data_IF_768331212430
#
_entry.id   IF_768331212430
#
_cell.length_a   1.000
_cell.length_b   1.000
_cell.length_c   1.000
_cell.angle_alpha   90.00
_cell.angle_beta   90.00
_cell.angle_gamma   90.00
#
_symmetry.space_group_name_H-M   'P 1'
#
loop_
_entity.id
_entity.type
_entity.pdbx_description
1 polymer ?
#
# COMPACT_ATOMS: atom_id res chain seq x y z
N UNK A 1 6.24 20.03 -35.39
CA UNK A 1 4.71 20.75 -34.62
C UNK A 1 4.73 19.35 -33.87
N UNK A 2 5.40 18.95 -32.43
CA UNK A 2 4.89 18.02 -31.72
C UNK A 2 3.84 18.51 -30.80
N UNK A 3 3.03 17.49 -30.76
CA UNK A 3 2.19 17.80 -29.19
C UNK A 3 2.06 17.60 -28.42
N UNK A 4 2.76 17.79 -27.27
CA UNK A 4 3.02 17.43 -26.28
C UNK A 4 1.35 17.19 -25.93
N UNK A 5 1.15 15.58 -25.94
CA UNK A 5 0.14 14.94 -24.81
C UNK A 5 0.47 15.55 -23.41
N UNK A 6 -0.03 16.47 -23.00
CA UNK A 6 0.39 17.32 -21.16
C UNK A 6 -0.95 16.24 -20.78
N UNK A 7 -0.10 14.55 -20.43
CA UNK A 7 -0.44 13.78 -19.62
C UNK A 7 -1.15 14.34 -18.26
N UNK A 8 -2.41 15.34 -18.02
CA UNK A 8 -2.50 15.78 -16.98
C UNK A 8 -3.41 14.32 -15.91
N UNK A 9 -2.23 13.90 -15.32
CA UNK A 9 -2.52 12.90 -14.48
C UNK A 9 -4.01 13.44 -13.69
N UNK A 10 -4.08 14.74 -13.14
CA UNK A 10 -5.16 15.06 -11.85
C UNK A 10 -6.37 14.14 -12.68
N UNK A 11 -6.84 14.60 -14.05
CA UNK A 11 -7.93 14.28 -14.17
C UNK A 11 -8.55 11.93 -14.08
N UNK A 12 -6.99 11.72 -13.93
CA UNK A 12 -6.87 10.08 -14.17
C UNK A 12 -7.46 9.68 -12.26
N UNK A 13 -7.09 10.31 -12.01
CA UNK A 13 -7.11 10.27 -10.21
C UNK A 13 -8.19 10.69 -9.34
N UNK A 14 -9.12 11.31 -10.11
CA UNK A 14 -10.04 11.90 -9.38
C UNK A 14 -11.64 11.34 -8.86
N UNK A 15 -11.54 9.95 -9.83
CA UNK A 15 -12.66 8.74 -9.26
C UNK A 15 -11.64 7.81 -8.09
N UNK A 16 -12.35 8.40 -6.97
CA UNK A 16 -12.37 7.23 -5.90
C UNK A 16 -13.13 6.58 -6.34
N UNK A 17 -13.23 4.84 -6.60
CA UNK A 17 -14.47 4.06 -6.72
C UNK A 17 -15.43 3.99 -5.86
N UNK A 18 -16.30 4.36 -5.39
CA UNK A 18 -17.19 4.22 -3.85
C UNK A 18 -17.55 2.43 -3.83
N UNK A 19 -16.63 1.72 -4.70
CA UNK A 19 -16.43 0.32 -5.05
C UNK A 19 -15.91 -0.25 -3.24
N UNK A 20 -14.91 0.33 -2.95
CA UNK A 20 -14.09 -0.11 -2.26
C UNK A 20 -14.70 -0.27 -1.02
N UNK A 21 -16.29 0.03 -0.54
CA UNK A 21 -16.92 -0.61 0.75
C UNK A 21 -17.66 -1.30 0.18
N UNK A 22 -18.22 -1.36 -1.22
CA UNK A 22 -19.43 -2.57 -1.59
C UNK A 22 -18.38 -3.99 -1.33
N UNK A 23 -17.08 -4.19 -2.25
CA UNK A 23 -16.35 -5.72 -2.08
C UNK A 23 -16.69 -6.21 -0.70
N UNK A 24 -16.31 -5.16 0.45
CA UNK A 24 -16.49 -5.93 1.97
C UNK A 24 -17.67 -6.51 2.23
N UNK A 25 -19.07 -5.82 1.57
CA UNK A 25 -20.71 -6.17 2.15
C UNK A 25 -20.38 -7.53 1.03
N UNK A 26 -20.12 -7.91 -0.11
CA UNK A 26 -20.39 -9.02 -0.90
C UNK A 26 -19.24 -10.39 -0.29
N UNK A 27 -18.72 -10.06 -0.15
CA UNK A 27 -17.65 -11.12 0.86
C UNK A 27 -18.59 -12.10 2.02
N UNK A 28 -18.95 -13.30 1.81
CA UNK A 28 -19.20 -14.06 2.60
C UNK A 28 -18.42 -14.11 3.97
N UNK A 29 -19.00 -14.22 4.87
CA UNK A 29 -18.50 -14.02 6.07
C UNK A 29 -17.34 -15.34 6.48
N UNK A 30 -17.46 -16.44 5.64
CA UNK A 30 -15.93 -17.34 5.62
C UNK A 30 -14.86 -16.72 5.34
N UNK A 31 -14.99 -16.27 4.19
CA UNK A 31 -14.34 -15.59 3.33
C UNK A 31 -13.52 -14.57 3.97
N UNK A 32 -14.15 -13.39 4.50
CA UNK A 32 -13.77 -11.98 4.96
C UNK A 32 -13.17 -12.63 6.62
N UNK A 33 -13.51 -13.67 7.37
CA UNK A 33 -12.75 -14.64 8.31
C UNK A 33 -11.38 -14.94 7.96
N UNK A 34 -11.04 -16.08 6.84
CA UNK A 34 -10.25 -16.36 6.27
C UNK A 34 -9.08 -15.32 5.90
N UNK A 35 -9.52 -14.24 5.51
CA UNK A 35 -8.15 -13.20 5.23
C UNK A 35 -7.93 -13.23 6.27
N UNK A 36 -8.81 -12.34 6.99
CA UNK A 36 -8.33 -12.03 8.40
C UNK A 36 -7.37 -12.75 9.05
N UNK A 37 -7.93 -13.83 9.25
CA UNK A 37 -6.65 -14.63 9.91
C UNK A 37 -5.39 -14.79 9.39
N UNK A 38 -5.15 -15.00 7.89
CA UNK A 38 -3.57 -15.07 7.53
C UNK A 38 -4.33 -14.01 6.15
N UNK A 39 -3.68 -12.90 5.77
CA UNK A 39 -3.58 -11.84 5.15
C UNK A 39 -2.21 -11.66 4.80
N UNK A 40 -2.38 -11.71 3.21
CA UNK A 40 -0.92 -12.14 2.35
C UNK A 40 -0.88 -10.51 1.85
N UNK A 41 0.55 -10.19 1.97
CA UNK A 41 1.04 -9.08 1.24
C UNK A 41 1.79 -8.95 0.40
N UNK A 42 1.96 -7.63 -0.20
CA UNK A 42 2.81 -7.96 -1.52
C UNK A 42 3.42 -6.28 -1.09
N UNK A 43 4.99 -6.62 -1.37
CA UNK A 43 5.47 -5.14 -0.82
C UNK A 43 6.03 -4.70 -2.24
N UNK A 44 5.87 -2.99 -2.39
CA UNK A 44 5.99 -2.47 -3.78
C UNK A 44 6.89 -0.79 -3.38
N UNK A 45 7.88 -1.47 -4.25
CA UNK A 45 9.02 -0.13 -3.73
C UNK A 45 8.72 0.84 -4.95
N UNK A 46 8.66 2.04 -4.89
CA UNK A 46 7.81 3.25 -5.45
C UNK A 46 9.20 4.33 -5.97
N UNK A 47 10.46 3.90 -5.26
CA UNK A 47 11.15 5.29 -5.38
C UNK A 47 11.81 5.44 -4.27
N UNK A 48 11.99 4.26 -3.10
CA UNK A 48 12.60 4.05 -1.74
C UNK A 48 14.01 4.08 -1.86
N UNK A 49 14.84 5.24 -1.00
CA UNK A 49 16.04 4.77 -0.80
C UNK A 49 16.20 3.25 0.09
N UNK A 50 15.66 2.59 -0.12
CA UNK A 50 15.79 1.42 0.70
C UNK A 50 15.46 1.40 2.23
N UNK A 51 15.55 2.37 2.95
CA UNK A 51 15.71 2.96 4.45
C UNK A 51 14.38 2.05 4.92
N UNK A 52 12.98 2.19 4.21
CA UNK A 52 12.09 1.94 4.75
C UNK A 52 11.69 -0.16 3.93
N UNK A 53 12.14 -0.68 3.21
CA UNK A 53 12.48 -1.68 2.61
C UNK A 53 13.03 -2.87 3.37
N UNK A 54 14.45 -2.17 4.23
CA UNK A 54 15.29 -3.09 5.06
C UNK A 54 14.26 -3.18 6.42
N UNK A 55 13.58 -2.02 7.24
CA UNK A 55 12.66 -2.20 7.75
C UNK A 55 10.95 -3.27 7.88
N UNK A 56 10.98 -2.82 6.84
CA UNK A 56 9.78 -3.95 6.66
C UNK A 56 10.19 -5.18 6.38
N UNK A 57 11.38 -5.78 5.72
CA UNK A 57 12.17 -6.79 5.65
C UNK A 57 12.26 -7.35 7.48
N UNK A 58 13.02 -6.57 7.81
CA UNK A 58 13.21 -6.84 9.24
C UNK A 58 11.97 -7.31 10.30
N UNK A 59 11.24 -6.77 9.92
CA UNK A 59 9.60 -7.18 10.71
C UNK A 59 9.07 -8.27 9.98
N UNK A 60 9.94 -8.97 9.53
CA UNK A 60 9.56 -10.53 8.86
C UNK A 60 10.37 -11.27 8.77
N UNK A 61 11.90 -10.75 10.10
CA UNK A 61 12.71 -11.80 10.20
C UNK A 61 12.20 -12.41 11.75
N UNK A 62 13.19 -13.42 12.12
CA UNK A 62 12.58 -14.28 13.76
C UNK A 62 12.44 -13.43 14.54
N UNK A 63 13.10 -12.07 14.53
CA UNK A 63 13.36 -11.39 16.04
C UNK A 63 11.82 -10.37 15.96
N UNK A 64 11.29 -10.15 14.86
CA UNK A 64 9.99 -9.26 14.90
C UNK A 64 8.58 -10.38 15.19
N UNK A 65 9.26 -11.70 13.65
CA UNK A 65 8.24 -12.14 13.30
C UNK A 65 6.77 -12.17 13.29
N UNK A 66 6.74 -11.05 12.17
CA UNK A 66 5.19 -11.23 11.95
C UNK A 66 4.35 -11.84 11.45
N UNK A 67 5.01 -13.01 10.62
CA UNK A 67 4.43 -14.21 9.99
C UNK A 67 3.47 -15.07 11.65
N UNK A 68 3.82 -14.54 12.40
CA UNK A 68 2.99 -15.52 13.58
C UNK A 68 1.75 -14.80 13.83
N UNK A 69 1.20 -13.34 13.40
CA UNK A 69 0.00 -13.05 13.01
C UNK A 69 -0.41 -13.85 11.91
N UNK A 70 -0.13 -14.45 11.53
CA UNK A 70 -0.47 -15.12 9.88
C UNK A 70 -0.34 -14.14 8.74
N UNK A 71 0.24 -13.27 8.85
CA UNK A 71 0.76 -12.11 7.75
C UNK A 71 1.92 -13.11 7.20
N UNK A 72 1.44 -13.07 6.04
CA UNK A 72 2.74 -13.93 4.55
C UNK A 72 3.05 -13.08 3.14
N UNK A 73 4.01 -13.00 3.39
CA UNK A 73 4.41 -12.02 2.07
C UNK A 73 4.51 -12.96 0.58
N UNK A 74 4.15 -12.15 -0.13
CA UNK A 74 3.64 -12.95 -1.68
C UNK A 74 3.96 -12.05 -2.42
N UNK A 75 5.00 -12.50 -3.54
CA UNK A 75 5.34 -11.96 -5.00
C UNK A 75 4.47 -11.41 -5.74
N UNK A 76 3.09 -12.15 -5.51
CA UNK A 76 2.24 -11.83 -6.71
C UNK A 76 1.28 -10.94 -6.37
N UNK A 77 0.76 -9.76 -6.98
CA UNK A 77 -0.71 -9.28 -7.08
C UNK A 77 -2.20 -9.64 -6.67
N UNK A 78 -2.03 -10.87 -8.02
CA UNK A 78 -3.13 -11.59 -7.81
C UNK A 78 -3.95 -12.41 -6.35
N UNK A 79 -2.71 -12.37 -5.58
CA UNK A 79 -2.87 -13.03 -4.69
C UNK A 79 -2.79 -12.71 -3.00
N UNK A 80 -2.18 -11.45 -3.00
CA UNK A 80 -2.37 -10.22 -2.30
C UNK A 80 -3.25 -9.57 -1.73
N UNK A 81 -3.66 -9.23 -0.14
CA UNK A 81 -4.74 -9.05 -0.17
C UNK A 81 -4.30 -7.61 0.44
N UNK A 82 -3.20 -7.11 0.74
CA UNK A 82 -2.78 -5.73 1.26
C UNK A 82 -1.29 -5.87 0.72
N UNK A 83 -1.26 -4.33 0.10
CA UNK A 83 -0.85 -3.77 -0.79
C UNK A 83 0.76 -2.73 0.88
N UNK A 84 2.02 -3.12 0.72
CA UNK A 84 2.93 -2.50 1.66
C UNK A 84 3.59 -1.80 0.40
N UNK A 85 3.65 -0.40 0.57
CA UNK A 85 3.70 0.52 -0.44
C UNK A 85 5.27 1.38 0.08
N UNK A 86 6.34 1.46 -0.28
CA UNK A 86 7.64 2.19 0.56
C UNK A 86 8.18 3.14 -0.87
N UNK A 87 8.03 4.37 0.00
CA UNK A 87 9.12 5.41 -0.90
C UNK A 87 7.87 6.03 -1.33
N UNK A 88 8.76 7.39 -1.79
CA UNK A 88 7.59 8.37 -3.09
C UNK A 88 7.35 7.72 -4.11
N UNK A 89 6.15 8.19 -4.73
CA UNK A 89 5.90 7.84 -5.93
C UNK A 89 6.42 8.53 -6.78
N UNK A 90 7.49 8.14 -8.09
CA UNK A 90 7.71 8.43 -9.05
C UNK A 90 6.70 8.20 -10.48
N UNK A 91 6.63 9.85 -11.29
CA UNK A 91 6.45 9.54 -12.73
C UNK A 91 5.95 8.52 -13.39
N UNK A 92 7.17 7.92 -13.54
CA UNK A 92 7.88 6.65 -14.31
C UNK A 92 7.31 5.42 -13.63
N UNK A 93 6.83 5.37 -12.22
CA UNK A 93 6.32 4.33 -11.58
C UNK A 93 4.53 4.24 -11.69
N UNK A 94 4.31 5.57 -11.44
CA UNK A 94 3.29 5.50 -11.03
C UNK A 94 2.22 4.55 -12.23
N UNK A 95 2.24 4.74 -12.78
CA UNK A 95 1.57 3.73 -14.06
C UNK A 95 1.42 2.29 -13.89
N UNK A 96 2.64 1.95 -13.03
CA UNK A 96 2.70 0.19 -13.13
C UNK A 96 2.30 -0.08 -11.52
N UNK A 97 1.95 1.65 -10.17
CA UNK A 97 1.62 0.91 -9.21
C UNK A 97 0.20 1.09 -9.52
N UNK A 98 -0.57 1.85 -10.80
CA UNK A 98 -2.13 1.47 -10.75
C UNK A 98 -2.15 0.30 -10.97
N UNK A 99 -1.56 -0.12 -12.45
CA UNK A 99 -1.79 -1.59 -12.83
C UNK A 99 -1.64 -2.69 -11.78
N UNK A 100 -0.58 -3.08 -11.21
CA UNK A 100 -0.27 -3.34 -9.81
C UNK A 100 -2.18 -3.38 -8.92
N UNK A 101 -2.14 -2.41 -8.15
CA UNK A 101 -3.03 -2.18 -8.02
C UNK A 101 -4.82 -2.84 -8.57
N UNK A 102 -5.13 -2.62 -9.65
CA UNK A 102 -5.44 -2.95 -10.23
C UNK A 102 -5.53 -4.69 -10.18
N UNK A 103 -4.58 -5.25 -10.81
CA UNK A 103 -4.87 -6.62 -11.02
C UNK A 103 -4.63 -7.08 -9.02
N UNK A 104 -4.39 -6.51 -8.24
CA UNK A 104 -5.26 -7.18 -7.05
C UNK A 104 -6.65 -7.63 -6.76
N UNK A 105 -6.80 -9.00 -5.84
CA UNK A 105 -8.46 -9.19 -6.14
C UNK A 105 -9.18 -8.24 -5.05
N UNK A 106 -10.46 -8.10 -5.02
CA UNK A 106 -11.36 -6.89 -4.06
C UNK A 106 -11.58 -7.92 -2.94
N UNK A 107 -11.55 -7.95 -1.66
CA UNK A 107 -11.22 -6.27 -1.06
C UNK A 107 -9.72 -5.98 -1.14
N UNK A 108 -9.39 -5.08 -1.18
CA UNK A 108 -7.57 -5.40 -0.98
C UNK A 108 -7.26 -3.73 -0.53
N UNK A 109 -6.60 -3.97 0.37
CA UNK A 109 -5.67 -2.54 1.16
C UNK A 109 -4.59 -2.17 0.88
N UNK A 110 -4.46 -0.98 1.36
CA UNK A 110 -2.81 -0.27 0.92
C UNK A 110 -2.64 0.52 2.23
N UNK A 111 -1.56 0.06 2.40
CA UNK A 111 -0.84 0.55 3.78
C UNK A 111 0.62 1.53 3.05
N UNK A 112 0.62 2.34 3.36
CA UNK A 112 2.34 3.80 3.13
C UNK A 112 2.88 3.92 3.99
N UNK A 113 4.34 3.02 4.02
CA UNK A 113 5.13 2.87 5.10
C UNK A 113 6.76 3.70 4.67
N UNK A 114 6.74 5.15 5.66
CA UNK A 114 7.72 5.84 5.53
C UNK A 114 6.50 7.08 5.09
N UNK A 115 7.55 8.39 5.38
CA UNK A 115 7.46 9.56 5.48
C UNK A 115 7.12 10.21 3.20
N UNK A 116 8.18 9.30 2.92
CA UNK A 116 8.16 9.47 1.84
C UNK A 116 6.95 8.75 1.21
N UNK A 117 6.41 7.47 1.49
CA UNK A 117 5.01 6.71 0.77
C UNK A 117 3.72 8.20 1.41
N UNK A 118 3.81 8.54 2.90
CA UNK A 118 2.63 8.97 3.23
C UNK A 118 2.90 10.31 2.82
N UNK A 119 3.63 11.00 2.15
CA UNK A 119 3.54 12.64 1.81
C UNK A 119 4.59 13.17 0.51
N UNK A 120 5.59 12.02 0.50
CA UNK A 120 6.53 12.46 -0.58
C UNK A 120 7.73 12.81 0.74
N UNK A 121 7.35 13.16 1.45
CA UNK A 121 8.69 13.44 2.30
C UNK A 121 9.33 14.71 1.83
N UNK A 122 10.66 14.57 1.92
CA UNK A 122 11.84 15.27 1.65
C UNK A 122 11.43 15.59 -0.01
N UNK A 123 11.21 14.76 -0.93
CA UNK A 123 11.19 14.67 -2.01
C UNK A 123 9.94 15.14 -2.68
N UNK A 124 9.30 15.66 -1.83
CA UNK A 124 7.68 16.23 -1.80
C UNK A 124 8.06 16.94 -3.61
N UNK A 125 8.59 18.15 -3.94
CA UNK A 125 8.33 18.95 -4.78
C UNK A 125 9.73 18.83 -5.64
N UNK A 126 9.96 17.59 -5.70
CA UNK A 126 10.85 17.40 -7.23
C UNK A 126 10.40 17.02 -8.39
N UNK A 127 10.93 17.48 -9.52
CA UNK A 127 10.10 17.30 -10.79
C UNK A 127 9.30 16.23 -11.26
N UNK A 128 10.08 15.15 -10.78
CA UNK A 128 9.97 13.64 -10.90
C UNK A 128 8.95 13.05 -10.27
N UNK A 129 8.39 13.71 -9.09
CA UNK A 129 7.61 12.60 -7.99
C UNK A 129 6.28 13.51 -7.80
N UNK A 130 5.40 12.72 -7.65
CA UNK A 130 4.29 12.70 -7.36
C UNK A 130 3.91 13.08 -6.34
N UNK A 131 4.94 12.70 -5.34
CA UNK A 131 4.49 13.27 -3.83
C UNK A 131 4.32 11.14 -2.99
N UNK A 132 2.94 11.61 -2.63
CA UNK A 132 2.62 10.04 -1.66
C UNK A 132 2.09 9.05 -2.63
N UNK A 133 1.56 8.22 -1.98
CA UNK A 133 0.78 7.11 -2.53
C UNK A 133 -0.44 7.04 -2.80
N UNK A 134 -1.21 8.42 -1.65
CA UNK A 134 -2.46 8.76 -2.09
C UNK A 134 -2.65 9.28 -3.22
N UNK A 135 -1.70 10.00 -3.92
CA UNK A 135 -2.00 10.74 -5.39
C UNK A 135 -2.27 9.32 -6.71
N UNK A 136 -2.02 8.23 -6.20
CA UNK A 136 -2.61 7.42 -7.42
C UNK A 136 -2.84 6.15 -6.91
N UNK A 137 -2.95 5.65 -5.71
CA UNK A 137 -3.88 4.54 -5.42
C UNK A 137 -4.54 5.19 -3.67
N UNK A 138 -5.86 4.28 -3.64
CA UNK A 138 -6.47 4.72 -2.14
C UNK A 138 -5.23 4.13 -0.93
N UNK A 139 -5.48 4.79 -0.58
CA UNK A 139 -4.13 4.52 1.20
C UNK A 139 -5.65 4.45 2.74
N UNK A 140 -5.25 3.18 2.96
CA UNK A 140 -6.32 3.10 4.12
C UNK A 140 -5.31 3.05 5.39
N UNK A 141 -4.40 3.08 5.63
CA UNK A 141 -3.07 3.01 7.07
C UNK A 141 -1.86 3.69 6.07
N UNK A 142 -1.54 5.08 6.76
CA UNK A 142 0.14 5.44 6.87
C UNK A 142 0.69 5.23 8.22
N UNK A 143 1.88 4.91 7.66
CA UNK A 143 2.92 4.47 8.30
C UNK A 143 3.82 5.14 8.81
N UNK A 144 3.81 6.67 9.71
CA UNK A 144 4.92 7.97 9.29
C UNK A 144 6.98 7.26 9.86
N UNK A 145 7.86 7.61 9.80
CA UNK A 145 8.90 7.71 10.38
C UNK A 145 9.98 7.67 8.86
N UNK A 146 11.09 7.70 9.32
CA UNK A 146 11.96 7.93 8.06
C UNK A 146 13.60 6.90 8.48
N UNK A 147 13.38 5.37 8.58
CA UNK A 147 12.39 5.13 8.37
C UNK A 147 11.57 4.80 9.51
N UNK A 148 10.07 4.30 9.29
CA UNK A 148 9.84 3.56 10.85
C UNK A 148 10.15 2.55 10.94
N UNK A 149 10.63 1.95 12.60
CA UNK A 149 10.66 1.49 13.39
C UNK A 149 9.66 -0.07 12.73
N UNK A 150 10.64 -1.61 12.96
CA UNK A 150 9.56 -2.77 12.30
C UNK A 150 8.18 -2.74 13.92
N UNK A 151 8.81 -2.64 14.57
CA UNK A 151 7.40 -2.23 15.54
C UNK A 151 6.27 -1.38 15.35
N UNK A 152 6.34 -0.21 15.04
CA UNK A 152 5.87 0.59 13.98
C UNK A 152 4.65 -0.04 12.71
N UNK A 153 5.48 -0.85 11.99
CA UNK A 153 5.04 -1.49 10.84
C UNK A 153 4.14 -2.13 11.32
N UNK A 154 4.79 -3.10 12.16
CA UNK A 154 3.65 -4.39 12.48
C UNK A 154 2.09 -3.80 13.58
N UNK A 155 2.46 -2.57 14.15
CA UNK A 155 1.68 -1.89 14.86
C UNK A 155 0.55 -1.56 13.64
N UNK A 156 1.19 -0.77 12.49
CA UNK A 156 0.41 -0.31 11.41
C UNK A 156 -0.82 -1.30 10.68
N UNK A 157 -0.29 -2.33 10.52
CA UNK A 157 -0.91 -3.69 10.08
C UNK A 157 -1.97 -4.40 11.05
N UNK A 158 -1.59 -4.27 12.21
CA UNK A 158 -2.49 -4.67 13.31
C UNK A 158 -3.75 -4.36 12.97
N UNK A 159 -3.16 -2.40 13.17
CA UNK A 159 -4.40 -1.60 12.99
C UNK A 159 -5.63 -1.72 11.71
N UNK A 160 -4.47 -1.66 10.94
CA UNK A 160 -5.21 -2.21 9.79
C UNK A 160 -6.80 -3.48 9.58
N UNK A 161 -6.29 -4.06 10.11
CA UNK A 161 -7.03 -5.68 10.74
C UNK A 161 -7.71 -5.10 11.65
N UNK A 162 -7.27 -4.70 12.46
CA UNK A 162 -9.09 -4.30 13.63
C UNK A 162 -9.89 -3.15 13.14
N UNK A 163 -9.33 -2.45 12.01
CA UNK A 163 -10.37 -1.35 11.14
C UNK A 163 -10.97 -2.45 10.06
N UNK A 164 -10.56 -3.24 9.61
CA UNK A 164 -11.51 -4.53 8.61
C UNK A 164 -12.37 -5.11 9.60
N UNK A 165 -11.94 -5.43 10.77
CA UNK A 165 -12.87 -6.27 11.55
C UNK A 165 -14.03 -5.29 12.50
N UNK A 166 -13.40 -4.40 12.54
CA UNK A 166 -14.42 -3.08 13.10
C UNK A 166 -15.74 -2.58 12.24
N UNK A 167 -15.78 -2.65 10.82
CA UNK A 167 -16.32 -2.24 9.81
C UNK A 167 -17.32 -3.37 9.02
N UNK A 168 -17.21 -4.41 10.29
CA UNK A 168 -18.80 -5.29 9.91
C UNK A 168 -19.95 -5.64 10.66
#
# INVERSE_FOLDING_TARGET
>A
MTTQRQWTLENQYKERPEDHELGIREMGRLATWARLKSPWILHFNSGACNGCDIEVLAALTPRYDVERFGITLKPSPRQADIMVGTGCVTRQVASRLRRIYEQMPEPKFVVAVGACGCTGGIFQNTYNVLAGFDKVVPVDVYIPGCPPKPEAIIHGIVKLIEKIKGGS
#
